data_IF_796745924247
#
_entry.id   IF_796745924247
#
_cell.length_a   1.000
_cell.length_b   1.000
_cell.length_c   1.000
_cell.angle_alpha   90.00
_cell.angle_beta   90.00
_cell.angle_gamma   90.00
#
_symmetry.space_group_name_H-M   'P 1'
#
loop_
_entity.id
_entity.type
_entity.pdbx_description
1 polymer ?
#
# COMPACT_ATOMS: atom_id res chain seq x y z
N UNK A 1 -10.81 -15.84 2.65
CA UNK A 1 -10.72 -14.81 2.25
C UNK A 1 -11.95 -13.95 2.01
N UNK A 2 -11.68 -12.96 2.19
CA UNK A 2 -13.13 -11.67 1.84
C UNK A 2 -12.76 -11.07 0.50
N UNK A 3 -13.73 -10.99 -0.31
CA UNK A 3 -13.62 -9.63 -1.31
C UNK A 3 -14.25 -8.59 -1.68
N UNK A 4 -13.67 -7.25 -1.49
CA UNK A 4 -14.66 -6.12 -1.51
C UNK A 4 -14.10 -5.44 -3.13
N UNK A 5 -14.83 -4.70 -3.37
CA UNK A 5 -15.15 -3.58 -4.56
C UNK A 5 -13.86 -2.60 -4.69
N UNK A 6 -13.00 -2.85 -5.67
CA UNK A 6 -11.97 -1.55 -6.03
C UNK A 6 -12.20 -0.23 -5.84
N UNK A 7 -13.08 0.51 -4.89
CA UNK A 7 -13.41 1.70 -4.57
C UNK A 7 -14.50 1.52 -5.18
N UNK A 8 -14.87 2.76 -6.01
CA UNK A 8 -16.30 2.85 -6.82
C UNK A 8 -16.04 1.85 -8.39
N UNK A 9 -15.28 0.99 -8.50
CA UNK A 9 -15.13 0.13 -9.63
C UNK A 9 -16.07 -1.27 -9.33
N UNK A 10 -16.62 -1.90 -10.39
CA UNK A 10 -17.08 -3.10 -10.61
C UNK A 10 -16.03 -4.09 -10.19
N UNK A 11 -14.56 -3.87 -10.24
CA UNK A 11 -13.73 -5.15 -9.73
C UNK A 11 -13.49 -5.60 -8.62
N UNK A 12 -13.85 -6.15 -8.05
CA UNK A 12 -13.76 -6.98 -6.98
C UNK A 12 -12.09 -7.76 -6.51
N UNK A 13 -11.13 -7.30 -5.71
CA UNK A 13 -9.99 -7.58 -5.24
C UNK A 13 -10.61 -8.50 -3.70
N UNK A 14 -9.00 -8.87 -3.48
CA UNK A 14 -9.12 -9.63 -1.67
C UNK A 14 -8.76 -8.36 -0.95
N UNK A 15 -9.25 -8.82 0.19
CA UNK A 15 -9.06 -7.65 1.41
C UNK A 15 -7.57 -7.87 2.15
N UNK A 16 -6.51 -8.48 1.45
CA UNK A 16 -4.99 -8.73 1.49
C UNK A 16 -4.59 -8.07 0.29
N UNK A 17 -3.86 -7.19 0.15
CA UNK A 17 -2.93 -7.30 -1.23
C UNK A 17 -1.64 -7.65 -1.32
N UNK A 18 -0.62 -8.92 -2.21
CA UNK A 18 0.74 -9.20 -2.39
C UNK A 18 1.08 -8.03 -2.43
N UNK A 19 1.76 -7.04 -2.04
CA UNK A 19 3.07 -6.46 -1.89
C UNK A 19 4.43 -6.25 -2.52
N UNK A 20 5.18 -6.44 -3.73
CA UNK A 20 6.10 -7.32 -4.52
C UNK A 20 7.47 -6.37 -4.20
N UNK A 21 7.29 -5.37 -3.65
CA UNK A 21 8.00 -4.37 -3.21
C UNK A 21 9.96 -5.18 -2.67
N UNK A 22 9.53 -6.02 -2.40
CA UNK A 22 10.67 -6.96 -1.41
C UNK A 22 11.16 -8.84 -3.12
N UNK A 23 10.77 -8.07 -3.97
CA UNK A 23 10.88 -9.33 -4.93
C UNK A 23 11.93 -8.77 -6.00
N UNK A 24 12.94 -10.04 -5.91
CA UNK A 24 14.37 -9.44 -6.75
C UNK A 24 15.26 -8.86 -5.64
N UNK A 25 16.76 -9.50 -5.72
CA UNK A 25 17.70 -9.34 -5.09
C UNK A 25 18.05 -7.84 -5.68
N UNK A 26 18.39 -7.10 -4.94
CA UNK A 26 18.80 -5.57 -5.33
C UNK A 26 20.33 -5.17 -5.30
N UNK A 27 21.05 -4.75 -6.00
CA UNK A 27 22.55 -4.76 -6.17
C UNK A 27 22.78 -3.27 -4.52
N UNK A 28 23.81 -3.21 -4.52
CA UNK A 28 24.32 -2.11 -3.19
C UNK A 28 23.56 -0.78 -3.65
N UNK A 29 23.86 -0.27 -4.80
CA UNK A 29 22.73 0.99 -5.11
C UNK A 29 21.80 1.23 -4.60
N UNK A 30 20.80 0.02 -4.87
CA UNK A 30 19.40 0.27 -4.01
C UNK A 30 19.16 0.65 -2.75
N UNK A 31 17.73 0.92 -2.74
CA UNK A 31 17.49 1.24 -1.06
C UNK A 31 17.22 0.05 -0.86
N UNK A 32 16.67 -1.03 -1.94
CA UNK A 32 16.28 -2.40 -1.44
C UNK A 32 17.03 -3.37 -1.11
N UNK A 33 18.67 -3.17 -1.65
CA UNK A 33 19.71 -4.20 -1.17
C UNK A 33 19.42 -4.95 0.26
N UNK A 34 19.84 -6.19 0.26
CA UNK A 34 19.84 -7.11 1.06
C UNK A 34 18.15 -6.82 1.86
N UNK A 35 17.23 -6.31 1.12
CA UNK A 35 15.94 -6.48 1.78
C UNK A 35 14.83 -7.41 0.66
N UNK A 36 15.45 -7.71 -0.68
CA UNK A 36 14.98 -8.61 -1.46
C UNK A 36 14.97 -10.03 -0.98
N UNK A 37 14.06 -10.32 -1.82
CA UNK A 37 13.72 -12.38 -1.74
C UNK A 37 14.78 -12.81 -3.28
N UNK A 38 15.27 -13.46 -3.45
CA UNK A 38 15.24 -14.08 -4.90
C UNK A 38 14.17 -14.59 -5.78
N UNK A 39 14.10 -14.61 -7.28
CA UNK A 39 13.29 -15.13 -7.78
C UNK A 39 12.26 -16.41 -7.72
N UNK A 40 13.02 -16.98 -7.46
CA UNK A 40 12.71 -18.58 -7.03
C UNK A 40 11.73 -18.19 -5.71
N UNK A 41 12.02 -17.79 -4.81
CA UNK A 41 11.22 -17.41 -3.07
C UNK A 41 10.19 -16.51 -3.89
N UNK A 42 10.47 -15.45 -4.83
CA UNK A 42 9.20 -14.81 -5.09
C UNK A 42 8.02 -15.32 -5.56
N UNK A 43 8.11 -16.30 -6.96
CA UNK A 43 7.30 -17.38 -7.37
C UNK A 43 6.45 -17.89 -6.66
N UNK A 44 7.37 -18.77 -5.38
CA UNK A 44 6.32 -19.57 -4.43
C UNK A 44 5.85 -18.61 -3.37
N UNK A 45 5.92 -17.63 -2.91
CA UNK A 45 5.33 -17.02 -2.33
C UNK A 45 4.33 -16.33 -3.03
N UNK A 46 4.27 -15.80 -4.44
CA UNK A 46 3.01 -15.69 -5.33
C UNK A 46 1.96 -16.73 -5.65
N UNK A 47 2.73 -17.86 -5.90
CA UNK A 47 2.08 -19.24 -6.05
C UNK A 47 1.16 -19.61 -4.98
N UNK A 48 1.47 -19.43 -3.99
CA UNK A 48 0.67 -19.89 -1.93
C UNK A 48 -0.21 -18.63 -1.92
N UNK A 49 -0.09 -17.26 -2.43
CA UNK A 49 -0.75 -16.32 -2.32
C UNK A 49 -1.62 -16.44 -3.14
N UNK A 50 -1.97 -16.83 -4.41
CA UNK A 50 -2.86 -16.92 -4.97
C UNK A 50 -3.62 -18.03 -5.05
N UNK A 51 -3.38 -18.80 -4.54
CA UNK A 51 -3.49 -20.84 -3.95
C UNK A 51 -4.46 -20.37 -2.28
N UNK A 52 -4.04 -19.42 -1.62
CA UNK A 52 -4.72 -18.61 -0.78
C UNK A 52 -5.53 -17.55 -0.77
N UNK A 53 -6.41 -17.27 -2.20
CA UNK A 53 -7.24 -16.61 -2.96
C UNK A 53 -6.94 -14.94 -2.47
N UNK A 54 -5.67 -14.16 -2.70
CA UNK A 54 -5.20 -13.49 -3.07
C UNK A 54 -4.80 -13.10 -4.34
N UNK A 55 -6.08 -12.63 -5.06
CA UNK A 55 -5.79 -12.00 -6.80
C UNK A 55 -5.62 -10.58 -6.64
N UNK A 56 -5.10 -10.12 -5.74
CA UNK A 56 -4.43 -8.00 -6.03
C UNK A 56 -2.95 -8.29 -5.48
N UNK A 57 -1.79 -8.01 -6.68
CA UNK A 57 -0.78 -7.81 -6.56
C UNK A 57 -0.62 -6.40 -6.82
N UNK A 58 0.33 -5.82 -5.98
CA UNK A 58 0.92 -4.19 -5.49
C UNK A 58 2.04 -4.27 -6.17
N UNK A 59 2.98 -3.70 -7.38
CA UNK A 59 4.13 -3.05 -7.93
C UNK A 59 4.70 -1.70 -7.67
N UNK A 60 5.77 -1.05 -8.39
CA UNK A 60 6.02 -0.30 -8.43
C UNK A 60 7.52 -0.35 -9.63
N UNK A 61 6.79 0.37 -10.36
CA UNK A 61 8.44 0.65 -11.63
C UNK A 61 9.91 1.03 -11.19
N UNK A 62 10.17 1.48 -9.79
CA UNK A 62 11.39 1.91 -8.76
C UNK A 62 11.72 0.64 -8.06
N UNK A 63 10.48 -0.42 -7.47
CA UNK A 63 11.29 -1.15 -7.01
C UNK A 63 11.89 -2.47 -7.59
N UNK A 64 12.82 -2.59 -6.50
CA UNK A 64 14.11 -3.46 -6.32
C UNK A 64 15.38 -2.42 -7.71
N UNK A 65 15.78 -2.56 -8.41
CA UNK A 65 16.42 -1.72 -9.11
C UNK A 65 15.74 -1.65 -10.79
N UNK A 66 15.87 -0.22 -11.33
CA UNK A 66 15.22 -0.26 -12.62
C UNK A 66 14.15 -1.17 -13.26
N UNK A 67 13.31 -1.38 -12.23
CA UNK A 67 12.19 -2.12 -12.49
C UNK A 67 12.42 -3.86 -12.08
N UNK A 68 13.30 -4.28 -11.38
CA UNK A 68 13.63 -5.40 -11.08
C UNK A 68 11.99 -6.24 -10.61
N UNK A 69 11.17 -5.51 -9.75
CA UNK A 69 9.98 -6.26 -9.16
C UNK A 69 9.05 -6.85 -10.18
N UNK A 70 9.32 -5.64 -11.38
CA UNK A 70 8.20 -5.94 -12.56
C UNK A 70 8.15 -6.85 -13.33
N UNK A 71 9.82 -7.23 -13.66
CA UNK A 71 10.28 -7.78 -14.31
C UNK A 71 10.12 -9.31 -13.63
N UNK A 72 10.35 -9.90 -12.54
CA UNK A 72 10.28 -10.82 -11.25
C UNK A 72 8.74 -11.51 -11.74
N UNK A 73 7.90 -10.41 -11.45
CA UNK A 73 6.62 -10.48 -11.45
C UNK A 73 5.69 -10.66 -12.82
N UNK A 74 6.46 -10.33 -13.94
CA UNK A 74 6.06 -10.37 -15.59
C UNK A 74 6.76 -12.36 -15.94
N UNK A 75 8.06 -12.35 -15.34
CA UNK A 75 8.54 -13.72 -15.28
C UNK A 75 7.04 -14.82 -14.66
N UNK A 76 7.05 -14.40 -13.29
CA UNK A 76 5.66 -15.84 -12.85
C UNK A 76 4.35 -15.50 -13.72
N UNK A 77 4.31 -13.98 -14.27
CA UNK A 77 2.95 -14.18 -14.95
C UNK A 77 2.78 -15.02 -15.74
N UNK A 78 3.72 -14.61 -16.85
CA UNK A 78 3.89 -15.81 -18.06
C UNK A 78 4.34 -17.28 -17.73
N UNK A 79 5.56 -17.86 -16.62
CA UNK A 79 5.67 -18.94 -16.37
C UNK A 79 4.41 -19.74 -15.93
N UNK A 80 3.23 -19.28 -15.15
CA UNK A 80 1.89 -19.91 -14.76
C UNK A 80 1.14 -19.22 -15.52
N UNK A 81 1.19 -18.73 -16.80
CA UNK A 81 -0.09 -18.46 -16.97
C UNK A 81 -1.45 -18.07 -16.14
N UNK A 82 -1.19 -16.64 -15.51
CA UNK A 82 -1.62 -16.53 -14.17
C UNK A 82 -1.88 -14.77 -14.61
N UNK A 83 -2.35 -14.27 -15.61
CA UNK A 83 -2.64 -12.89 -15.89
C UNK A 83 -4.13 -12.25 -15.32
N UNK A 84 -4.82 -13.58 -15.76
CA UNK A 84 -6.49 -13.28 -15.24
C UNK A 84 -6.66 -13.82 -14.38
N UNK A 85 -6.00 -14.38 -13.45
CA UNK A 85 -6.25 -14.87 -11.83
C UNK A 85 -6.00 -13.43 -10.92
N UNK A 86 -4.93 -12.35 -11.25
CA UNK A 86 -4.68 -11.09 -10.65
C UNK A 86 -5.11 -10.03 -11.24
N UNK A 87 -5.57 -9.42 -9.87
CA UNK A 87 -5.64 -7.68 -10.42
C UNK A 87 -4.34 -7.17 -10.22
N UNK A 88 -3.56 -6.73 -11.45
CA UNK A 88 -2.41 -5.78 -10.94
C UNK A 88 -2.53 -4.84 -10.87
N UNK A 89 -1.53 -3.74 -10.21
CA UNK A 89 -1.29 -2.74 -9.59
C UNK A 89 -0.12 -2.55 -10.03
N UNK A 90 0.08 -1.22 -10.56
CA UNK A 90 1.48 -1.03 -10.87
C UNK A 90 1.83 0.87 -10.59
N UNK A 91 2.97 1.24 -10.58
CA UNK A 91 2.68 3.32 -9.80
C UNK A 91 4.26 3.73 -11.00
N UNK A 92 3.77 4.80 -11.62
CA UNK A 92 5.17 5.31 -11.77
C UNK A 92 5.47 6.56 -11.19
N UNK A 93 6.02 7.74 -11.24
CA UNK A 93 6.81 8.98 -10.73
C UNK A 93 7.80 8.64 -10.36
N UNK A 94 8.43 8.50 -9.56
CA UNK A 94 10.07 8.06 -9.12
C UNK A 94 11.33 8.30 -10.53
N UNK A 95 11.97 8.59 -10.03
CA UNK A 95 13.41 8.55 -11.21
C UNK A 95 13.85 7.39 -11.17
N UNK A 96 13.64 7.00 -12.50
CA UNK A 96 14.49 5.70 -13.22
C UNK A 96 15.15 5.51 -14.01
N UNK A 97 16.62 5.69 -14.09
CA UNK A 97 17.85 6.25 -14.67
C UNK A 97 18.13 7.83 -14.78
N UNK A 98 18.88 8.23 -15.54
CA UNK A 98 19.19 9.47 -15.51
C UNK A 98 18.69 10.45 -16.52
N UNK A 99 18.94 11.53 -16.54
CA UNK A 99 18.21 12.47 -17.43
C UNK A 99 16.94 13.31 -16.70
N UNK A 100 16.90 14.80 -17.44
CA UNK A 100 16.03 15.17 -16.79
C UNK A 100 14.40 14.86 -16.74
N UNK A 101 14.50 13.68 -17.78
CA UNK A 101 12.66 13.36 -18.05
C UNK A 101 12.02 12.27 -17.15
N UNK A 102 13.42 11.49 -16.49
CA UNK A 102 13.49 10.35 -15.44
C UNK A 102 12.35 10.17 -14.56
N UNK A 103 11.79 11.29 -13.75
CA UNK A 103 10.73 11.47 -13.04
C UNK A 103 9.75 12.22 -13.24
N UNK A 104 8.83 12.11 -12.19
CA UNK A 104 7.70 13.37 -12.19
C UNK A 104 6.38 12.44 -13.21
N UNK A 105 5.32 13.43 -13.12
CA UNK A 105 4.08 13.08 -13.78
C UNK A 105 3.68 13.63 -14.96
N UNK A 106 4.52 14.00 -15.51
CA UNK A 106 4.40 15.18 -16.95
C UNK A 106 3.78 13.83 -18.16
N UNK A 107 3.03 14.33 -19.15
CA UNK A 107 2.46 13.72 -19.68
C UNK A 107 3.74 12.63 -20.43
N UNK A 108 4.43 13.28 -21.22
CA UNK A 108 5.55 12.91 -21.58
C UNK A 108 6.54 11.88 -20.62
N UNK A 109 6.19 11.84 -19.37
CA UNK A 109 7.05 10.45 -18.66
C UNK A 109 5.74 9.55 -18.08
N UNK A 110 4.63 9.91 -18.38
CA UNK A 110 3.80 8.63 -17.90
C UNK A 110 3.65 7.86 -19.41
N UNK A 111 3.63 8.61 -20.29
CA UNK A 111 3.36 7.88 -21.54
C UNK A 111 4.66 7.05 -21.76
N UNK A 112 6.00 6.98 -21.49
CA UNK A 112 6.86 6.41 -21.65
C UNK A 112 6.60 5.36 -20.51
N UNK A 113 6.57 5.71 -19.54
CA UNK A 113 6.41 4.70 -17.95
C UNK A 113 5.52 3.63 -18.56
N UNK A 114 4.25 3.74 -18.68
CA UNK A 114 3.39 2.49 -18.75
C UNK A 114 3.77 1.67 -19.95
N UNK A 115 4.66 1.91 -20.99
CA UNK A 115 5.15 1.30 -21.93
C UNK A 115 6.15 0.19 -21.58
N UNK A 116 7.61 1.14 -20.77
CA UNK A 116 8.21 0.56 -19.95
C UNK A 116 7.88 -0.66 -19.23
N UNK A 117 6.75 -0.35 -17.92
CA UNK A 117 6.24 -0.95 -17.24
C UNK A 117 5.59 -2.57 -17.69
N UNK A 118 4.58 -2.08 -18.89
CA UNK A 118 4.17 -3.44 -19.52
C UNK A 118 5.17 -4.07 -20.12
N UNK A 119 6.30 -3.94 -20.58
CA UNK A 119 6.83 -4.65 -21.08
C UNK A 119 7.89 -5.53 -20.39
N UNK A 120 7.97 -4.71 -18.89
CA UNK A 120 8.84 -5.69 -17.81
C UNK A 120 7.78 -6.46 -17.09
N UNK A 121 6.21 -6.08 -17.23
CA UNK A 121 5.39 -6.78 -16.29
C UNK A 121 4.97 -8.20 -17.61
N UNK A 122 5.66 -8.35 -19.19
CA UNK A 122 5.01 -8.88 -20.19
C UNK A 122 3.58 -8.97 -20.29
N UNK A 123 3.28 -7.68 -20.22
CA UNK A 123 1.45 -7.93 -20.33
C UNK A 123 0.92 -6.69 -21.05
N UNK A 124 -0.32 -6.79 -21.80
CA UNK A 124 -0.58 -6.17 -22.85
C UNK A 124 -1.79 -4.62 -21.94
N UNK A 125 -1.75 -5.06 -20.01
CA UNK A 125 -2.66 -4.23 -19.32
C UNK A 125 -2.01 -4.05 -18.49
N UNK A 126 -2.18 -3.20 -17.49
CA UNK A 126 -2.17 -2.68 -16.27
C UNK A 126 -3.96 -2.51 -15.58
N UNK A 127 -4.11 -3.50 -14.75
CA UNK A 127 -5.71 -3.38 -14.00
C UNK A 127 -5.81 -1.92 -12.84
N UNK A 128 -4.38 -1.87 -12.28
CA UNK A 128 -5.01 -0.46 -11.63
C UNK A 128 -3.42 0.76 -11.68
N UNK A 129 -3.21 1.60 -12.14
CA UNK A 129 -2.25 2.10 -13.08
C UNK A 129 -2.20 3.33 -11.88
N UNK A 130 -1.34 3.79 -10.89
CA UNK A 130 -0.66 4.46 -9.88
C UNK A 130 -0.13 5.58 -9.93
N UNK A 131 -0.45 7.05 -9.55
CA UNK A 131 0.67 7.66 -9.38
C UNK A 131 1.29 7.97 -7.71
N UNK A 132 2.43 7.24 -7.64
CA UNK A 132 3.01 7.06 -6.45
C UNK A 132 3.36 7.66 -5.61
N UNK A 133 3.29 9.07 -5.82
CA UNK A 133 3.18 10.46 -4.96
C UNK A 133 2.76 11.35 -5.58
N UNK A 134 2.00 12.28 -5.29
CA UNK A 134 1.65 13.76 -6.33
C UNK A 134 2.99 14.19 -6.40
N UNK A 135 2.90 15.27 -7.59
CA UNK A 135 3.19 15.90 -8.18
C UNK A 135 3.17 17.31 -8.14
N UNK A 136 4.02 18.11 -7.31
CA UNK A 136 3.74 19.59 -7.07
C UNK A 136 4.54 20.22 -8.00
N UNK A 137 5.29 19.33 -9.47
CA UNK A 137 5.94 20.56 -10.29
C UNK A 137 4.97 20.36 -11.57
N UNK A 138 4.35 19.47 -11.85
CA UNK A 138 3.21 19.29 -13.14
C UNK A 138 1.97 19.63 -12.59
N UNK A 139 1.37 20.54 -13.92
CA UNK A 139 0.06 20.86 -13.79
C UNK A 139 -0.85 19.35 -13.52
N UNK A 140 -2.11 19.41 -12.62
CA UNK A 140 -2.48 18.42 -12.30
C UNK A 140 -3.60 17.73 -13.59
N UNK A 141 -4.18 18.56 -14.20
CA UNK A 141 -4.80 18.68 -15.87
C UNK A 141 -3.61 17.90 -16.45
N UNK A 142 -2.41 18.37 -16.61
CA UNK A 142 -1.92 17.43 -18.03
C UNK A 142 -1.53 16.08 -17.45
N UNK A 143 -1.54 15.44 -16.00
CA UNK A 143 -1.16 14.36 -15.32
C UNK A 143 -2.70 13.52 -15.72
N UNK A 144 -3.87 14.12 -15.09
CA UNK A 144 -5.42 13.25 -15.82
C UNK A 144 -5.53 12.97 -16.86
N UNK A 145 -5.38 14.45 -17.62
CA UNK A 145 -5.73 14.33 -19.01
C UNK A 145 -4.68 12.67 -19.37
N UNK A 146 -3.69 13.03 -19.44
CA UNK A 146 -2.23 11.55 -19.73
C UNK A 146 -3.11 10.38 -19.66
N UNK A 147 -2.88 10.32 -18.18
CA UNK A 147 -4.38 9.17 -17.42
C UNK A 147 -5.30 8.66 -17.85
N UNK A 148 -6.00 9.97 -18.69
CA UNK A 148 -7.22 8.89 -19.42
C UNK A 148 -6.83 8.37 -20.61
N UNK A 149 -6.04 9.35 -21.20
CA UNK A 149 -5.79 8.92 -22.56
C UNK A 149 -5.19 7.27 -22.82
N UNK A 150 -4.74 6.77 -21.46
CA UNK A 150 -3.96 5.68 -21.41
C UNK A 150 -5.52 4.61 -21.46
N UNK A 151 -6.46 4.85 -20.14
CA UNK A 151 -7.81 4.20 -19.88
C UNK A 151 -8.67 4.11 -21.67
N UNK A 152 -8.39 5.27 -22.18
CA UNK A 152 -8.93 5.03 -23.63
C UNK A 152 -8.24 4.15 -24.20
N UNK A 153 -7.22 4.25 -24.48
CA UNK A 153 -6.28 3.05 -25.37
C UNK A 153 -6.03 1.74 -24.60
N UNK A 154 -6.70 1.40 -23.33
CA UNK A 154 -7.37 0.23 -23.05
C UNK A 154 -5.63 -0.47 -22.57
N UNK A 155 -4.88 0.07 -22.11
CA UNK A 155 -3.53 0.20 -21.67
C UNK A 155 -3.57 0.23 -19.93
N UNK A 156 -4.46 0.93 -19.20
CA UNK A 156 -4.60 0.85 -17.89
C UNK A 156 -6.10 0.81 -18.20
N UNK A 157 -6.50 -0.23 -16.81
CA UNK A 157 -7.90 -0.07 -16.91
C UNK A 157 -8.36 0.44 -15.95
N UNK A 158 -7.56 1.37 -14.69
CA UNK A 158 -8.49 1.89 -13.39
C UNK A 158 -7.05 2.70 -13.02
N UNK A 159 -7.10 4.07 -12.73
CA UNK A 159 -6.33 4.71 -12.37
C UNK A 159 -6.42 5.19 -10.25
N UNK A 160 -5.44 5.16 -9.38
CA UNK A 160 -5.51 5.47 -8.59
C UNK A 160 -4.21 6.19 -8.14
N UNK A 161 -3.97 6.82 -7.23
CA UNK A 161 -3.14 7.74 -6.77
C UNK A 161 -2.54 7.25 -5.32
N UNK A 162 -1.73 7.41 -4.81
CA UNK A 162 -0.84 7.05 -3.57
C UNK A 162 0.63 8.85 -2.91
N UNK A 163 0.39 8.63 -1.83
CA UNK A 163 1.01 9.98 -0.79
C UNK A 163 0.22 11.35 -1.65
N UNK A 164 -1.11 11.21 -1.46
CA UNK A 164 -1.83 12.60 -2.11
C UNK A 164 -1.90 13.39 -0.53
N UNK A 165 -2.12 14.77 -0.61
CA UNK A 165 -2.58 15.44 0.50
C UNK A 165 -4.29 15.45 -0.04
N UNK A 166 -5.32 15.54 1.25
CA UNK A 166 -6.46 15.73 0.77
C UNK A 166 -7.04 16.50 0.07
N UNK A 167 -6.32 17.49 0.14
CA UNK A 167 -7.17 18.93 -1.19
C UNK A 167 -6.77 18.67 -2.08
N UNK A 168 -5.24 18.07 -2.65
CA UNK A 168 -5.14 18.01 -3.95
C UNK A 168 -5.82 16.55 -4.60
N UNK A 169 -6.30 15.13 -3.98
CA UNK A 169 -7.03 14.48 -4.34
C UNK A 169 -8.69 14.91 -4.25
N UNK A 170 -8.29 15.78 -3.64
CA UNK A 170 -10.25 16.53 -3.56
C UNK A 170 -9.93 16.97 -5.56
N UNK A 171 -9.31 17.76 -5.38
CA UNK A 171 -9.31 18.51 -6.44
C UNK A 171 -9.15 17.82 -7.47
N UNK A 172 -8.28 16.59 -7.93
CA UNK A 172 -7.76 15.68 -9.13
C UNK A 172 -9.25 15.30 -9.28
N UNK A 173 -10.60 14.72 -8.38
CA UNK A 173 -11.36 14.26 -8.63
C UNK A 173 -12.45 15.13 -9.24
N UNK A 174 -12.62 16.41 -8.49
CA UNK A 174 -12.96 17.50 -9.03
C UNK A 174 -13.02 17.65 -10.88
N UNK A 175 -10.91 17.66 -10.82
CA UNK A 175 -11.24 17.83 -12.56
C UNK A 175 -11.72 17.17 -13.28
N UNK A 176 -11.64 15.78 -12.90
CA UNK A 176 -11.32 14.35 -13.98
C UNK A 176 -13.24 14.61 -13.98
N UNK A 177 -13.98 15.19 -12.89
CA UNK A 177 -15.51 14.78 -12.88
C UNK A 177 -15.78 15.83 -13.65
N UNK A 178 -15.03 17.42 -13.88
CA UNK A 178 -15.40 18.47 -14.60
C UNK A 178 -15.21 18.29 -15.78
N UNK A 179 -14.24 17.36 -16.25
CA UNK A 179 -13.78 17.35 -18.53
C UNK A 179 -13.86 15.97 -18.29
N UNK A 180 -14.89 15.63 -18.11
CA UNK A 180 -14.89 13.73 -17.71
C UNK A 180 -14.08 13.18 -18.52
N UNK A 181 -12.83 13.16 -17.70
CA UNK A 181 -12.03 11.93 -17.63
C UNK A 181 -11.72 10.62 -16.79
N UNK A 182 -11.42 9.83 -16.26
CA UNK A 182 -11.01 9.01 -15.71
C UNK A 182 -10.73 9.62 -14.66
N UNK A 183 -11.49 9.04 -13.44
CA UNK A 183 -11.20 9.45 -11.97
C UNK A 183 -10.48 8.34 -11.21
N UNK A 184 -9.67 8.55 -10.39
CA UNK A 184 -9.09 7.71 -9.07
C UNK A 184 -10.00 7.21 -8.48
N UNK A 185 -9.76 5.50 -8.55
CA UNK A 185 -10.66 4.84 -7.86
C UNK A 185 -10.07 4.38 -7.00
N UNK A 186 -8.56 4.45 -5.96
CA UNK A 186 -8.30 4.57 -5.04
C UNK A 186 -7.07 5.45 -4.25
N UNK A 187 -6.97 5.93 -2.99
CA UNK A 187 -6.16 6.12 -2.50
C UNK A 187 -5.03 5.25 -1.63
N UNK A 188 -3.82 4.79 -2.17
CA UNK A 188 -2.66 4.08 -1.49
C UNK A 188 -2.13 4.88 -0.99
N UNK A 189 -2.56 4.87 0.51
CA UNK A 189 -1.22 5.92 1.52
C UNK A 189 -0.96 5.10 2.80
N UNK A 190 -0.19 4.91 4.08
CA UNK A 190 0.49 5.00 4.91
C UNK A 190 -0.45 4.70 6.06
N UNK A 191 -1.35 3.57 6.45
CA UNK A 191 -2.28 3.58 7.44
C UNK A 191 -1.57 2.26 8.21
N UNK A 192 -1.55 2.59 9.57
CA UNK A 192 -1.30 1.49 10.64
C UNK A 192 -1.18 2.28 11.97
N UNK A 193 -1.41 1.09 13.20
CA UNK A 193 -1.74 1.68 14.60
C UNK A 193 -0.41 2.35 15.01
N UNK A 194 -0.01 2.59 14.37
CA UNK A 194 1.29 3.93 14.39
C UNK A 194 0.93 5.09 14.00
N UNK A 195 0.73 5.17 12.43
CA UNK A 195 0.34 6.29 11.76
C UNK A 195 -1.12 5.90 11.66
N UNK A 196 -2.42 7.08 12.03
CA UNK A 196 -3.62 7.22 11.59
C UNK A 196 -3.96 8.80 11.23
N UNK A 197 -3.14 9.24 10.62
CA UNK A 197 -3.49 10.89 10.67
C UNK A 197 -4.32 11.05 9.87
N UNK A 198 -4.31 9.84 8.75
CA UNK A 198 -5.15 10.12 7.35
C UNK A 198 -6.53 9.77 7.82
N UNK A 199 -6.77 9.55 8.97
CA UNK A 199 -8.47 9.56 9.64
C UNK A 199 -9.01 10.91 9.50
N UNK A 200 -7.99 12.16 9.70
CA UNK A 200 -8.68 13.37 9.52
C UNK A 200 -9.10 13.90 8.51
N UNK A 201 -8.40 13.52 7.30
CA UNK A 201 -9.29 14.01 5.98
C UNK A 201 -9.42 13.08 5.10
N UNK A 202 -8.25 11.96 5.00
CA UNK A 202 -8.32 10.87 3.73
C UNK A 202 -9.41 9.83 3.63
N UNK A 203 -9.33 9.72 4.91
CA UNK A 203 -10.83 8.79 5.16
C UNK A 203 -12.12 9.37 4.88
N UNK A 204 -12.49 10.11 5.66
CA UNK A 204 -13.89 11.18 4.99
C UNK A 204 -14.00 11.24 3.69
N UNK A 205 -12.68 11.82 2.61
CA UNK A 205 -12.92 11.75 1.55
C UNK A 205 -12.77 10.59 0.91
N UNK A 206 -12.80 9.63 1.19
CA UNK A 206 -12.67 8.06 0.65
C UNK A 206 -13.66 7.62 0.53
N UNK A 207 -14.64 7.99 1.78
CA UNK A 207 -16.37 7.92 1.95
C UNK A 207 -16.84 8.40 0.86
N UNK A 208 -16.78 9.90 0.94
CA UNK A 208 -17.88 10.71 0.62
C UNK A 208 -17.62 10.64 -1.31
N UNK A 209 -16.03 10.25 -1.76
CA UNK A 209 -16.05 10.25 -2.98
C UNK A 209 -15.80 8.51 -3.77
N UNK A 210 -16.37 7.58 -2.14
CA UNK A 210 -16.21 6.22 -3.11
C UNK A 210 -14.92 5.65 -3.75
N UNK A 211 -13.62 6.17 -2.75
CA UNK A 211 -12.49 5.73 -3.06
C UNK A 211 -12.50 4.71 -2.16
N UNK A 212 -11.13 3.64 -2.56
CA UNK A 212 -10.81 2.56 -1.94
C UNK A 212 -9.51 2.66 -1.08
N UNK A 213 -9.48 2.83 0.35
CA UNK A 213 -8.09 2.95 0.94
C UNK A 213 -7.59 1.60 0.78
N UNK A 214 -6.34 2.07 0.24
CA UNK A 214 -5.58 0.62 0.07
C UNK A 214 -4.18 1.12 1.20
N UNK A 215 -3.59 0.34 2.24
CA UNK A 215 -2.99 1.04 3.47
C UNK A 215 -2.10 0.32 2.78
N UNK A 216 -0.41 0.82 2.93
CA UNK A 216 0.91 0.52 2.77
C UNK A 216 1.57 0.43 4.42
N UNK A 217 3.03 -0.55 4.24
CA UNK A 217 3.25 -0.42 5.79
C UNK A 217 2.05 -1.05 6.90
N UNK A 218 0.84 -1.90 6.88
CA UNK A 218 0.71 -1.83 8.20
C UNK A 218 1.30 -2.56 9.35
N UNK A 219 2.26 -3.05 9.25
CA UNK A 219 3.47 -3.36 10.29
C UNK A 219 4.73 -2.11 10.18
N UNK A 220 4.51 -1.33 10.35
CA UNK A 220 5.17 -0.05 10.59
C UNK A 220 6.69 -0.77 10.32
N UNK A 221 7.38 -0.98 9.25
CA UNK A 221 8.02 -1.46 8.88
C UNK A 221 8.57 -2.98 9.56
N UNK A 222 8.13 -3.61 9.77
CA UNK A 222 7.93 -4.90 10.62
C UNK A 222 8.50 -4.51 12.23
N UNK A 223 7.74 -3.72 13.10
CA UNK A 223 7.92 -2.90 14.40
C UNK A 223 6.84 -3.24 14.90
N UNK A 224 5.36 -3.77 14.69
CA UNK A 224 4.18 -4.36 15.26
C UNK A 224 4.06 -5.43 14.81
N UNK A 225 5.39 -6.24 14.40
CA UNK A 225 5.32 -7.89 14.52
C UNK A 225 5.91 -8.67 15.98
N UNK A 226 6.09 -7.79 16.77
CA UNK A 226 6.44 -8.10 18.17
C UNK A 226 7.76 -8.47 18.24
N UNK A 227 8.84 -8.50 17.30
CA UNK A 227 10.53 -9.35 17.05
C UNK A 227 11.03 -8.17 17.98
N UNK A 228 10.54 -7.03 18.41
CA UNK A 228 11.68 -5.97 18.91
C UNK A 228 11.18 -5.94 20.17
N UNK A 229 12.56 -5.18 21.11
CA UNK A 229 12.34 -5.53 23.15
C UNK A 229 12.65 -4.09 22.53
N UNK A 230 12.36 -3.05 23.83
CA UNK A 230 12.50 -2.22 24.48
C UNK A 230 13.64 -1.87 24.90
N UNK A 231 14.75 -0.62 24.71
CA UNK A 231 16.05 -0.57 25.03
C UNK A 231 16.91 -1.67 24.72
N UNK A 232 16.65 -2.49 23.59
CA UNK A 232 17.37 -3.29 23.00
C UNK A 232 17.97 -3.02 21.69
N UNK A 233 18.68 -2.93 20.61
CA UNK A 233 19.01 -2.90 19.22
C UNK A 233 18.56 -3.37 18.96
N UNK A 234 17.94 -2.76 17.34
CA UNK A 234 17.29 -3.83 16.49
C UNK A 234 18.10 -4.90 15.59
N UNK A 235 17.57 -6.73 15.97
CA UNK A 235 18.47 -7.58 15.03
C UNK A 235 18.66 -6.87 13.76
N UNK A 236 20.19 -7.83 13.49
CA UNK A 236 20.75 -7.63 12.05
C UNK A 236 19.86 -8.25 11.05
N UNK A 237 19.81 -8.37 10.25
CA UNK A 237 18.92 -8.98 9.15
C UNK A 237 17.26 -8.64 8.82
N UNK A 238 16.88 -7.63 9.68
CA UNK A 238 15.41 -7.52 9.99
C UNK A 238 15.59 -5.79 9.26
N UNK A 239 14.37 -5.48 8.36
CA UNK A 239 14.29 -3.65 7.63
C UNK A 239 14.78 -3.12 8.37
N UNK A 240 14.85 -2.97 9.66
CA UNK A 240 14.68 -2.02 10.47
C UNK A 240 16.29 -1.97 11.23
N UNK A 241 16.62 -3.44 11.31
CA UNK A 241 17.82 -3.67 11.75
C UNK A 241 18.75 -3.06 10.74
N UNK A 242 18.98 -3.28 9.50
CA UNK A 242 19.56 -2.75 8.60
C UNK A 242 20.30 -1.31 8.78
N UNK A 243 19.65 -0.71 9.25
CA UNK A 243 19.48 0.83 9.33
C UNK A 243 18.85 1.60 10.54
N UNK A 244 19.55 1.89 11.66
CA UNK A 244 19.54 2.22 13.27
C UNK A 244 18.91 3.53 12.78
N UNK A 245 18.98 4.79 11.97
CA UNK A 245 18.41 5.86 11.95
C UNK A 245 16.60 5.61 11.49
N UNK A 246 16.64 3.96 11.21
CA UNK A 246 14.87 3.89 10.51
C UNK A 246 14.65 3.25 11.76
N UNK A 247 14.90 2.53 12.94
CA UNK A 247 14.19 2.25 14.06
C UNK A 247 14.20 3.23 14.97
N UNK A 248 15.23 4.62 15.09
CA UNK A 248 15.15 5.11 16.04
C UNK A 248 13.84 6.10 15.96
N UNK A 249 13.47 5.84 14.73
CA UNK A 249 11.73 6.83 14.52
C UNK A 249 10.68 5.49 15.00
N UNK A 250 10.66 4.51 14.93
CA UNK A 250 9.55 3.86 15.63
C UNK A 250 10.51 3.39 17.21
N UNK A 251 11.45 3.72 17.76
CA UNK A 251 11.77 3.59 18.98
C UNK A 251 11.24 4.81 20.62
N UNK A 252 10.06 4.81 20.12
CA UNK A 252 9.02 6.08 20.95
C UNK A 252 8.30 5.33 22.01
N UNK A 253 8.32 5.81 23.28
CA UNK A 253 7.65 4.88 24.33
C UNK A 253 6.11 5.20 23.39
N UNK A 254 5.27 6.10 23.14
CA UNK A 254 4.04 5.49 22.19
C UNK A 254 3.65 4.26 21.04
N UNK A 255 4.90 4.08 20.87
CA UNK A 255 4.99 3.13 19.81
C UNK A 255 5.00 1.59 20.77
N UNK A 256 5.64 1.90 21.71
CA UNK A 256 5.73 0.54 22.75
C UNK A 256 4.49 0.40 23.57
N UNK A 257 3.75 1.51 24.00
CA UNK A 257 2.71 1.56 24.67
C UNK A 257 1.74 0.54 23.09
N UNK A 258 1.50 1.00 22.10
CA UNK A 258 0.56 0.45 20.91
C UNK A 258 0.96 -1.08 20.83
N UNK A 259 2.45 -1.29 20.85
CA UNK A 259 3.22 -2.65 20.94
C UNK A 259 2.62 -3.79 21.71
N UNK A 260 2.63 -2.91 23.15
CA UNK A 260 2.23 -3.92 24.06
C UNK A 260 0.41 -4.59 24.00
N UNK A 261 -0.35 -3.23 23.94
CA UNK A 261 -1.71 -3.39 23.32
C UNK A 261 -2.22 -4.91 22.05
N UNK A 262 -1.34 -4.33 21.21
CA UNK A 262 -1.01 -5.23 19.99
C UNK A 262 -0.68 -6.89 20.86
N UNK A 263 0.36 -7.11 21.90
CA UNK A 263 0.34 -7.85 22.15
C UNK A 263 -0.42 -8.92 23.27
N UNK A 264 -0.64 -7.79 23.95
CA UNK A 264 -2.29 -8.04 24.62
C UNK A 264 -2.91 -9.07 23.81
N UNK A 265 -3.22 -8.16 23.06
CA UNK A 265 -4.44 -8.51 22.08
C UNK A 265 -4.11 -10.52 21.51
N UNK A 266 -2.74 -10.25 20.98
CA UNK A 266 -2.29 -11.27 19.99
C UNK A 266 -2.17 -12.88 21.29
N UNK A 267 -2.06 -12.60 22.57
CA UNK A 267 -2.15 -13.34 23.83
C UNK A 267 -4.05 -14.21 23.70
N UNK A 268 -4.53 -12.71 24.29
CA UNK A 268 -5.80 -13.09 24.60
C UNK A 268 -6.66 -14.54 22.80
N UNK A 269 -6.36 -13.78 21.78
CA UNK A 269 -6.66 -14.34 20.54
C UNK A 269 -5.85 -15.77 20.26
N UNK A 270 -4.52 -16.19 20.71
CA UNK A 270 -3.85 -16.86 20.19
C UNK A 270 -3.09 -16.70 18.32
N UNK A 271 -3.52 -15.42 18.29
CA UNK A 271 -3.04 -14.93 16.73
C UNK A 271 -1.52 -14.54 16.60
N UNK A 272 -0.88 -14.14 15.79
CA UNK A 272 0.26 -12.83 15.78
C UNK A 272 0.43 -11.98 15.97
N UNK A 273 1.73 -11.45 16.60
CA UNK A 273 1.03 -9.29 16.23
C UNK A 273 0.52 -8.88 15.35
N UNK A 274 1.61 -9.85 14.10
CA UNK A 274 1.06 -9.20 12.71
C UNK A 274 -0.50 -9.34 11.92
N UNK A 275 -0.67 -10.12 12.80
CA UNK A 275 -2.37 -10.81 12.18
C UNK A 275 -3.08 -10.10 12.70
N UNK A 276 -3.06 -9.63 14.36
CA UNK A 276 -3.59 -8.70 15.26
C UNK A 276 -3.81 -7.06 14.03
N UNK A 277 -2.68 -6.83 14.02
CA UNK A 277 -2.28 -4.91 13.25
C UNK A 277 -3.21 -5.29 12.03
N UNK A 278 -3.03 -6.37 10.91
CA UNK A 278 -3.37 -6.27 9.86
C UNK A 278 -5.08 -6.31 9.74
N UNK A 279 -5.45 -7.68 11.07
CA UNK A 279 -6.93 -7.62 10.86
C UNK A 279 -7.74 -6.04 11.55
N UNK A 280 -7.07 -6.04 12.47
CA UNK A 280 -7.32 -4.33 12.84
C UNK A 280 -7.53 -2.85 11.56
N UNK A 281 -6.52 -3.73 10.89
CA UNK A 281 -6.83 -2.40 9.03
C UNK A 281 -8.36 -3.01 8.74
N UNK A 282 -8.20 -4.71 8.92
CA UNK A 282 -9.38 -5.00 7.83
C UNK A 282 -11.00 -4.24 8.43
N UNK A 283 -10.85 -3.63 9.50
CA UNK A 283 -12.16 -3.62 10.29
C UNK A 283 -12.48 -2.11 10.02
N UNK A 284 -11.52 -0.76 9.59
CA UNK A 284 -11.56 0.16 9.32
C UNK A 284 -11.85 0.68 7.75
N UNK A 285 -13.22 1.55 8.03
CA UNK A 285 -13.57 2.13 7.26
C UNK A 285 -13.11 2.22 6.14
N UNK A 286 -13.91 2.21 4.88
CA UNK A 286 -12.91 2.19 3.27
C UNK A 286 -11.89 1.71 2.89
N UNK A 287 -11.42 1.20 3.95
CA UNK A 287 -10.11 -0.27 3.56
C UNK A 287 -10.81 -1.28 2.79
N UNK A 288 -10.21 -1.13 1.69
CA UNK A 288 -10.62 -1.77 0.48
C UNK A 288 -9.24 -3.28 0.37
N UNK A 289 -8.37 -3.12 0.13
CA UNK A 289 -6.89 -4.02 0.45
C UNK A 289 -6.23 -3.49 1.61
N UNK A 290 -5.46 -4.67 1.98
CA UNK A 290 -4.48 -4.14 3.12
C UNK A 290 -3.11 -4.46 2.20
N UNK A 291 -2.36 -3.77 1.85
CA UNK A 291 -0.73 -4.16 1.10
C UNK A 291 0.11 -4.95 2.02
N UNK A 292 0.64 -5.87 2.18
CA UNK A 292 1.73 -6.68 3.02
C UNK A 292 2.85 -7.04 2.37
N UNK A 293 3.87 -6.89 2.47
CA UNK A 293 5.01 -7.76 2.61
C UNK A 293 5.44 -9.24 2.84
N UNK A 294 6.17 -10.06 1.99
CA UNK A 294 6.25 -11.64 2.70
C UNK A 294 7.68 -11.74 1.92
N UNK A 295 8.71 -12.12 2.20
CA UNK A 295 10.10 -12.14 2.15
C UNK A 295 10.38 -13.72 2.19
N UNK A 296 9.64 -14.53 2.61
CA UNK A 296 9.31 -15.89 2.67
C UNK A 296 7.83 -16.38 2.71
N UNK A 297 7.73 -17.84 2.48
CA UNK A 297 6.38 -18.45 2.73
C UNK A 297 6.38 -18.71 4.17
N UNK A 298 6.77 -18.23 4.87
CA UNK A 298 6.18 -18.62 6.47
C UNK A 298 5.66 -17.27 6.48
N UNK A 299 6.40 -16.10 6.55
CA UNK A 299 5.59 -14.56 6.89
C UNK A 299 4.71 -14.37 5.86
N UNK A 300 4.43 -14.93 4.71
CA UNK A 300 3.14 -14.78 4.11
C UNK A 300 1.83 -15.56 5.07
N UNK A 301 2.23 -16.58 5.55
CA UNK A 301 1.36 -17.82 6.17
C UNK A 301 1.01 -16.93 6.96
N UNK A 302 1.63 -16.39 7.89
CA UNK A 302 1.94 -15.52 9.21
C UNK A 302 0.77 -14.62 8.82
N UNK A 303 0.80 -13.94 7.82
CA UNK A 303 0.50 -12.12 7.62
C UNK A 303 -1.43 -13.13 7.00
N UNK A 304 -1.67 -14.26 6.21
CA UNK A 304 -2.84 -14.64 5.69
C UNK A 304 -3.60 -14.81 7.22
N UNK A 305 -2.72 -15.16 8.21
CA UNK A 305 -4.41 -15.95 9.28
C UNK A 305 -5.10 -14.45 9.80
N UNK A 306 -4.87 -13.09 9.13
CA UNK A 306 -5.20 -12.22 9.76
C UNK A 306 -6.57 -11.75 8.52
N UNK A 307 -6.67 -12.37 7.79
CA UNK A 307 -7.98 -12.87 7.25
C UNK A 307 -8.93 -13.31 7.88
N UNK A 308 -9.01 -14.22 8.54
CA UNK A 308 -9.50 -15.17 9.23
C UNK A 308 -10.27 -14.27 10.58
N UNK A 309 -9.01 -13.54 11.20
CA UNK A 309 -9.35 -12.94 12.85
C UNK A 309 -10.15 -12.51 13.24
N UNK A 310 -11.03 -12.32 13.70
CA UNK A 310 -12.13 -11.91 14.37
C UNK A 310 -12.18 -11.12 15.53
N UNK A 311 -11.21 -9.66 15.08
CA UNK A 311 -11.84 -9.08 16.95
C UNK A 311 -12.27 -8.58 17.26
N UNK A 312 -13.04 -8.87 18.69
CA UNK A 312 -14.24 -8.53 19.66
C UNK A 312 -14.46 -6.91 19.44
N UNK A 313 -15.27 -6.26 19.72
CA UNK A 313 -15.52 -4.93 20.54
C UNK A 313 -14.57 -4.18 21.73
N UNK A 314 -14.50 -5.03 22.20
CA UNK A 314 -13.52 -4.77 23.63
C UNK A 314 -12.11 -4.88 22.90
N UNK A 315 -11.51 -5.35 21.88
CA UNK A 315 -10.10 -5.67 21.30
C UNK A 315 -9.81 -4.24 20.88
N UNK A 316 -11.01 -4.27 19.86
CA UNK A 316 -10.68 -3.30 18.80
C UNK A 316 -10.69 -1.67 19.74
N UNK A 317 -11.31 -1.51 20.82
CA UNK A 317 -11.42 -0.48 21.55
C UNK A 317 -10.24 -0.12 22.32
N UNK A 318 -9.19 -1.27 22.48
CA UNK A 318 -8.11 -1.46 23.22
C UNK A 318 -7.42 -0.97 22.34
N UNK A 319 -6.85 -1.54 21.27
CA UNK A 319 -6.25 -0.89 20.19
C UNK A 319 -6.80 0.38 19.72
N UNK A 320 -7.46 1.10 19.59
CA UNK A 320 -8.01 1.84 19.17
C UNK A 320 -7.53 3.04 20.20
N UNK A 321 -7.45 2.89 21.65
CA UNK A 321 -7.48 3.31 22.89
C UNK A 321 -6.10 4.01 22.70
N UNK A 322 -5.18 2.45 22.89
CA UNK A 322 -3.58 2.83 22.86
C UNK A 322 -2.80 3.38 21.74
N UNK A 323 -4.04 3.33 20.42
CA UNK A 323 -3.11 4.30 19.49
C UNK A 323 -3.76 5.24 19.17
N UNK A 324 -4.55 5.77 20.10
CA UNK A 324 -5.15 7.31 19.44
C UNK A 324 -4.29 8.34 19.60
N UNK A 325 -4.88 9.36 18.96
CA UNK A 325 -3.33 10.56 18.63
C UNK A 325 -4.52 12.06 18.21
N UNK A 326 -3.87 13.20 18.45
CA UNK A 326 -4.59 14.21 19.09
C UNK A 326 -4.51 14.63 17.22
N UNK A 327 -6.43 15.13 17.13
CA UNK A 327 -6.87 14.92 15.74
C UNK A 327 -6.32 16.88 15.75
N UNK A 328 -5.87 18.07 16.41
CA UNK A 328 -5.68 18.93 16.15
C UNK A 328 -7.05 20.26 15.59
N UNK A 329 -6.23 21.29 15.45
CA UNK A 329 -7.67 21.72 15.41
C UNK A 329 -7.20 21.80 13.26
N UNK A 330 -8.46 21.92 12.45
CA UNK A 330 -9.51 22.63 13.33
C UNK A 330 -10.23 21.30 13.71
N UNK A 331 -10.30 20.17 13.93
CA UNK A 331 -11.04 18.42 13.82
C UNK A 331 -11.27 18.50 15.46
N UNK A 332 -10.61 19.27 16.25
CA UNK A 332 -11.29 19.05 17.87
C UNK A 332 -11.72 19.72 18.10
N UNK A 333 -11.50 21.30 17.28
CA UNK A 333 -12.84 22.23 18.07
C UNK A 333 -14.49 21.96 17.30
N UNK A 334 -14.36 21.54 15.60
CA UNK A 334 -15.43 21.17 14.84
C UNK A 334 -16.26 19.75 16.09
N UNK A 335 -15.50 18.66 16.11
CA UNK A 335 -16.08 17.85 17.32
C UNK A 335 -16.79 18.28 18.89
N UNK A 336 -16.18 19.07 19.32
CA UNK A 336 -16.30 19.71 20.67
C UNK A 336 -17.69 20.21 20.72
N UNK A 337 -17.95 21.24 19.19
CA UNK A 337 -18.60 22.36 19.29
C UNK A 337 -20.13 22.26 18.18
N UNK A 338 -19.73 21.11 17.37
CA UNK A 338 -20.62 20.80 16.48
C UNK A 338 -21.91 20.31 16.62
N UNK A 339 -21.99 19.95 17.89
CA UNK A 339 -24.05 19.50 18.74
C UNK A 339 -23.99 20.95 19.40
N UNK A 340 -23.55 21.96 19.42
CA UNK A 340 -23.73 23.16 19.85
C UNK A 340 -24.41 24.45 18.92
N UNK A 341 -24.67 24.24 18.12
CA UNK A 341 -25.14 25.26 16.57
C UNK A 341 -25.80 24.73 16.05
#
# INVERSE_FOLDING_TARGET
>A
MKYRNLGSSGVKVSSLCLGAMTFGEADEKSFMHKAGSDEATAHAVLDLAVAAGINFVDTADVYGQDGLSERVLGNWLVARGSRDKVVLATKFRFTMGDGANRSGASRYRIMKCVDDSLRRLRTDRIDLYQIHMQDITVPEDETLRALDDLVRAGKVLYIGCSNYTAYRLMRSLWLSRTHGWAAYVTLQAQYSLLVRDLEREHVPLCRDEGLGLLPWSPLAGGFLTGKFERGKPPQPGTRLGEKAERFARYDLERNWKILDAVRGVARETGASPSAVSIAWLLTRPQVTSVIFGARSVEQLEANLAAAELALSPAQLAALDQASAFDLGYPYSFIQATQSSW
#
